data_IF_811710945357
#
_entry.id   IF_811710945357
#
_cell.length_a   1.000
_cell.length_b   1.000
_cell.length_c   1.000
_cell.angle_alpha   90.00
_cell.angle_beta   90.00
_cell.angle_gamma   90.00
#
_symmetry.space_group_name_H-M   'P 1'
#
loop_
_entity.id
_entity.type
_entity.pdbx_description
1 polymer ?
#
# COMPACT_ATOMS: atom_id res chain seq x y z
N UNK A 1 1.12 -15.24 62.19
CA UNK A 1 2.04 -15.07 61.44
C UNK A 1 2.95 -15.26 62.13
N UNK A 2 3.92 -16.78 61.51
CA UNK A 2 5.22 -17.35 61.79
C UNK A 2 6.05 -16.95 61.04
N UNK A 3 6.41 -15.48 61.45
CA UNK A 3 7.64 -14.84 61.20
C UNK A 3 8.76 -15.73 61.92
N UNK A 4 9.23 -16.16 60.70
CA UNK A 4 10.87 -16.96 61.07
C UNK A 4 12.03 -16.31 61.26
N UNK A 5 12.98 -16.53 61.46
CA UNK A 5 14.10 -15.72 61.58
C UNK A 5 15.26 -16.14 61.58
N UNK A 6 15.90 -16.03 60.57
CA UNK A 6 17.57 -16.98 60.25
C UNK A 6 18.35 -16.67 61.62
N UNK A 7 18.99 -17.64 62.60
CA UNK A 7 19.99 -17.27 63.94
C UNK A 7 21.32 -18.38 63.58
N UNK A 8 22.06 -17.60 63.72
CA UNK A 8 23.53 -18.45 64.26
C UNK A 8 23.60 -18.54 65.60
N UNK A 9 23.83 -19.46 66.22
CA UNK A 9 23.73 -19.92 67.16
C UNK A 9 25.43 -20.85 67.72
N UNK A 10 26.12 -19.63 68.81
CA UNK A 10 27.65 -20.66 69.04
C UNK A 10 26.95 -21.57 69.99
N UNK A 11 27.09 -22.91 69.33
CA UNK A 11 27.01 -23.83 70.22
C UNK A 11 28.21 -24.76 70.10
N UNK A 12 28.46 -25.28 72.12
CA UNK A 12 30.10 -25.98 72.25
C UNK A 12 29.42 -27.23 72.22
N UNK A 13 28.71 -27.88 72.83
CA UNK A 13 27.73 -29.15 72.67
C UNK A 13 26.75 -29.47 71.93
N UNK A 14 26.56 -29.93 70.88
CA UNK A 14 25.06 -30.27 69.83
C UNK A 14 24.57 -31.43 70.24
N UNK A 15 24.89 -32.32 71.04
CA UNK A 15 24.11 -32.98 71.89
C UNK A 15 23.15 -32.00 72.68
N UNK A 16 24.04 -31.53 73.51
CA UNK A 16 23.06 -31.02 74.93
C UNK A 16 21.73 -29.73 74.35
N UNK A 17 22.61 -29.37 72.93
CA UNK A 17 21.54 -28.22 72.47
C UNK A 17 20.45 -28.80 71.69
N UNK A 18 20.62 -30.03 71.30
CA UNK A 18 19.18 -30.19 70.70
C UNK A 18 18.18 -30.87 71.90
N UNK A 19 19.03 -31.53 72.63
CA UNK A 19 17.82 -31.74 73.80
C UNK A 19 17.68 -30.58 74.52
N UNK A 20 17.79 -29.17 75.11
CA UNK A 20 17.38 -28.34 75.46
C UNK A 20 16.37 -27.61 74.50
N UNK A 21 16.69 -27.64 73.38
CA UNK A 21 15.44 -27.41 72.15
C UNK A 21 14.22 -28.52 72.19
N UNK A 22 14.45 -29.54 72.47
CA UNK A 22 12.86 -30.34 72.51
C UNK A 22 12.67 -30.19 73.94
N UNK A 23 12.98 -29.88 74.61
CA UNK A 23 12.42 -29.87 75.94
C UNK A 23 11.45 -28.58 75.98
N UNK A 24 12.42 -27.37 75.29
CA UNK A 24 12.07 -25.84 75.60
C UNK A 24 10.65 -25.93 74.48
N UNK A 25 10.09 -26.85 73.70
CA UNK A 25 9.21 -27.21 72.62
C UNK A 25 9.19 -26.22 71.11
N UNK A 26 10.91 -26.03 71.31
CA UNK A 26 11.26 -24.97 70.40
C UNK A 26 11.82 -25.47 68.65
N UNK A 27 10.57 -25.69 67.84
CA UNK A 27 11.17 -25.91 66.59
C UNK A 27 12.16 -25.19 65.99
N UNK A 28 13.12 -25.71 65.33
CA UNK A 28 14.45 -25.79 64.79
C UNK A 28 14.12 -26.15 62.84
N UNK A 29 14.39 -24.92 62.20
CA UNK A 29 14.07 -25.49 60.77
C UNK A 29 15.39 -25.34 59.85
N UNK A 30 15.69 -25.91 58.68
CA UNK A 30 16.63 -26.01 57.73
C UNK A 30 18.15 -25.77 58.94
N UNK A 31 18.57 -26.29 59.76
CA UNK A 31 19.63 -26.61 60.70
C UNK A 31 21.21 -26.72 59.10
N UNK A 32 21.71 -25.67 59.17
CA UNK A 32 22.86 -26.35 58.71
C UNK A 32 24.36 -25.70 59.66
N UNK A 33 25.32 -26.48 59.77
CA UNK A 33 26.46 -26.86 60.49
C UNK A 33 27.64 -25.67 60.26
N UNK A 34 28.06 -25.33 60.46
CA UNK A 34 29.20 -24.72 60.51
C UNK A 34 30.62 -24.78 61.98
N UNK A 35 31.79 -25.58 62.01
CA UNK A 35 32.11 -26.16 63.18
C UNK A 35 31.43 -25.43 64.61
N UNK A 36 31.70 -24.55 65.24
CA UNK A 36 31.16 -24.14 66.66
C UNK A 36 29.94 -23.10 66.37
N UNK A 37 29.41 -23.48 65.17
CA UNK A 37 28.20 -22.42 64.69
C UNK A 37 26.99 -23.32 64.27
N UNK A 38 25.77 -23.25 64.76
CA UNK A 38 24.34 -23.76 64.23
C UNK A 38 24.36 -22.75 63.45
N UNK A 39 23.39 -22.42 62.40
CA UNK A 39 22.77 -21.82 61.68
C UNK A 39 21.14 -22.60 61.32
N UNK A 40 20.24 -22.20 62.10
CA UNK A 40 18.71 -22.41 61.69
C UNK A 40 17.86 -21.49 61.58
N UNK A 41 16.80 -21.91 60.90
CA UNK A 41 15.48 -20.98 61.09
C UNK A 41 14.44 -21.20 62.73
N UNK A 42 14.01 -20.17 63.03
CA UNK A 42 13.61 -19.92 64.38
C UNK A 42 12.18 -19.34 64.26
N UNK A 43 11.09 -19.36 65.43
CA UNK A 43 10.25 -18.32 65.12
C UNK A 43 10.85 -17.21 66.06
N UNK A 44 10.21 -16.01 65.92
CA UNK A 44 10.80 -15.06 66.34
C UNK A 44 9.94 -15.07 67.80
N UNK A 45 9.13 -15.78 68.41
CA UNK A 45 8.72 -16.01 69.60
C UNK A 45 9.86 -16.63 70.49
N UNK A 46 10.63 -17.47 69.92
CA UNK A 46 10.96 -18.67 70.70
C UNK A 46 12.97 -17.95 70.79
N UNK A 47 13.18 -16.35 70.02
CA UNK A 47 14.10 -16.03 70.05
C UNK A 47 15.14 -15.61 71.26
N UNK A 48 13.39 -14.87 71.92
CA UNK A 48 14.00 -13.98 72.98
C UNK A 48 14.01 -15.22 74.71
N UNK A 49 13.86 -16.83 74.23
CA UNK A 49 14.03 -17.80 74.99
C UNK A 49 15.09 -18.15 74.88
N UNK A 50 15.82 -18.68 73.54
CA UNK A 50 17.03 -18.61 73.50
C UNK A 50 18.48 -18.18 73.52
N UNK A 51 17.76 -16.49 73.37
CA UNK A 51 19.35 -15.86 73.62
C UNK A 51 19.64 -15.47 74.72
N UNK A 52 18.58 -15.95 76.39
CA UNK A 52 18.60 -16.33 77.20
C UNK A 52 19.90 -17.44 77.74
N UNK A 53 20.28 -18.74 76.93
CA UNK A 53 21.28 -19.05 77.11
C UNK A 53 22.36 -19.45 76.32
N UNK A 54 22.41 -18.81 75.01
CA UNK A 54 23.25 -18.99 73.79
C UNK A 54 23.81 -17.60 73.49
N UNK A 55 24.86 -17.34 72.75
CA UNK A 55 25.02 -16.40 71.83
C UNK A 55 24.45 -16.60 70.66
N UNK A 56 23.33 -15.78 70.06
CA UNK A 56 22.70 -15.79 68.81
C UNK A 56 22.87 -14.77 68.03
N UNK A 57 23.45 -14.55 66.91
CA UNK A 57 23.60 -13.65 66.04
C UNK A 57 21.87 -13.72 64.89
N UNK A 58 21.46 -12.39 65.07
CA UNK A 58 20.25 -12.51 63.90
C UNK A 58 20.65 -12.30 62.51
N UNK A 59 20.78 -13.43 61.61
CA UNK A 59 21.80 -13.22 60.02
C UNK A 59 20.61 -12.15 59.03
N UNK A 60 19.16 -12.70 59.45
CA UNK A 60 18.09 -12.22 58.08
C UNK A 60 17.06 -12.26 59.07
N UNK A 61 16.56 -11.80 58.67
CA UNK A 61 14.23 -11.59 59.40
C UNK A 61 13.68 -11.77 58.30
N UNK A 62 12.52 -12.34 58.05
CA UNK A 62 11.62 -12.85 56.94
C UNK A 62 10.37 -12.09 57.58
N UNK A 63 10.94 -10.87 57.77
CA UNK A 63 9.25 -10.48 58.90
C UNK A 63 8.55 -9.74 57.41
N UNK A 64 7.44 -10.28 57.30
CA UNK A 64 6.08 -8.97 56.71
C UNK A 64 6.68 -7.72 57.35
N UNK A 65 6.80 -7.25 58.12
CA UNK A 65 7.83 -5.45 58.31
C UNK A 65 9.37 -5.22 57.43
N UNK A 66 10.26 -6.38 57.49
CA UNK A 66 11.19 -6.41 56.50
C UNK A 66 10.49 -5.75 55.07
N UNK A 67 9.69 -6.66 54.28
CA UNK A 67 8.89 -6.29 53.33
C UNK A 67 8.49 -5.03 52.94
N UNK A 68 7.81 -4.51 53.77
CA UNK A 68 7.35 -3.13 54.47
C UNK A 68 8.29 -2.37 54.06
N UNK A 69 9.04 -1.99 54.81
CA UNK A 69 10.40 -1.28 54.78
C UNK A 69 11.15 -1.32 53.25
N UNK A 70 11.16 -2.16 52.61
CA UNK A 70 11.94 -2.50 51.36
C UNK A 70 10.90 -1.89 50.11
N UNK A 71 9.68 -2.02 50.39
CA UNK A 71 8.96 -1.68 49.67
C UNK A 71 8.57 -0.01 49.80
N UNK A 72 8.97 0.46 50.88
CA UNK A 72 8.70 1.82 51.20
C UNK A 72 10.16 2.54 51.11
N UNK A 73 11.04 1.56 50.88
CA UNK A 73 12.40 2.02 50.58
C UNK A 73 12.68 2.25 49.13
N UNK A 74 12.00 1.74 47.86
CA UNK A 74 11.72 1.86 46.41
C UNK A 74 10.75 1.73 46.16
N UNK A 75 9.85 2.76 46.78
CA UNK A 75 8.55 3.08 46.35
C UNK A 75 8.46 3.79 45.04
N UNK A 76 9.33 4.69 44.59
CA UNK A 76 9.56 5.26 43.31
C UNK A 76 9.76 4.33 42.25
N UNK A 77 11.02 3.34 42.55
CA UNK A 77 11.08 2.34 41.36
C UNK A 77 9.66 1.79 41.01
N UNK A 78 9.34 0.94 41.96
CA UNK A 78 7.57 0.18 41.83
C UNK A 78 6.87 1.41 40.99
N UNK A 79 6.67 2.43 41.85
CA UNK A 79 5.68 3.57 40.81
C UNK A 79 6.21 3.94 39.54
N UNK A 80 7.05 3.57 39.27
CA UNK A 80 7.63 4.19 37.73
C UNK A 80 7.65 2.64 36.67
N UNK A 81 7.51 1.46 37.58
CA UNK A 81 7.11 0.76 37.24
C UNK A 81 5.66 0.23 36.70
N UNK A 82 4.95 0.59 37.82
CA UNK A 82 3.24 0.73 37.61
C UNK A 82 2.73 1.99 36.52
N UNK A 83 3.89 2.69 36.62
CA UNK A 83 3.06 4.27 35.61
C UNK A 83 3.94 3.65 34.61
N UNK A 84 4.69 3.05 34.07
CA UNK A 84 5.02 2.17 32.86
C UNK A 84 4.04 1.19 32.64
N UNK A 85 3.61 0.30 33.21
CA UNK A 85 2.32 -0.27 32.61
C UNK A 85 0.74 0.23 32.10
N UNK A 86 0.75 1.19 33.20
CA UNK A 86 -0.25 1.76 33.22
C UNK A 86 -0.16 2.85 31.43
N UNK A 87 0.53 3.66 31.21
CA UNK A 87 1.22 4.55 29.92
C UNK A 87 1.43 3.12 29.51
N UNK A 88 1.92 1.98 28.99
CA UNK A 88 1.90 0.75 27.67
C UNK A 88 0.42 0.59 27.75
N UNK A 89 -0.54 0.24 28.40
CA UNK A 89 -1.69 -0.12 28.31
C UNK A 89 -2.57 1.24 27.69
N UNK A 90 -2.28 2.45 27.71
CA UNK A 90 -2.89 3.69 27.29
C UNK A 90 -2.52 3.61 25.55
N UNK A 91 -1.05 3.45 25.08
CA UNK A 91 -0.48 3.30 24.19
C UNK A 91 -0.50 2.24 23.48
N UNK A 92 -0.88 0.64 23.68
CA UNK A 92 -1.99 -0.08 23.07
C UNK A 92 -2.87 -0.30 22.39
N UNK A 93 -3.94 0.66 23.39
CA UNK A 93 -5.09 0.96 22.93
C UNK A 93 -5.67 2.23 22.20
N UNK A 94 -4.70 2.71 22.18
CA UNK A 94 -4.65 4.10 21.11
C UNK A 94 -4.38 4.02 19.76
N UNK A 95 -5.21 4.08 19.09
CA UNK A 95 -5.25 4.58 17.55
C UNK A 95 -4.12 5.48 16.92
N UNK A 96 -3.53 5.10 16.24
CA UNK A 96 -2.48 6.43 15.69
C UNK A 96 -2.64 6.22 14.40
N UNK A 97 -3.48 5.27 13.63
CA UNK A 97 -3.29 5.73 11.93
C UNK A 97 -4.38 4.92 11.67
N UNK A 98 -5.17 5.84 10.16
CA UNK A 98 -6.17 5.44 10.23
C UNK A 98 -6.00 5.38 8.30
N UNK A 99 -6.05 4.29 7.62
CA UNK A 99 -5.70 3.76 6.43
C UNK A 99 -7.09 3.61 5.63
N UNK A 100 -7.29 4.45 4.80
CA UNK A 100 -8.39 4.30 4.41
C UNK A 100 -8.36 3.48 2.78
N UNK A 101 -8.66 2.65 2.24
CA UNK A 101 -8.26 2.11 1.09
C UNK A 101 -8.95 1.66 0.29
N UNK A 102 -8.65 2.36 -0.36
CA UNK A 102 -10.08 2.50 -2.11
C UNK A 102 -9.26 3.44 -3.19
N UNK A 103 -9.49 3.22 -4.56
CA UNK A 103 -9.66 3.81 -5.80
C UNK A 103 -10.17 4.96 -5.97
N UNK A 104 -10.93 5.26 -5.24
CA UNK A 104 -11.63 6.72 -5.60
C UNK A 104 -11.29 7.68 -4.05
N UNK A 105 -10.60 8.70 -4.51
CA UNK A 105 -10.24 9.49 -3.55
C UNK A 105 -11.30 10.47 -2.58
N UNK A 106 -12.13 10.21 -3.53
CA UNK A 106 -13.33 11.94 -3.19
C UNK A 106 -14.34 11.11 -2.27
N UNK A 107 -14.75 9.70 -2.59
CA UNK A 107 -15.05 8.76 -1.47
C UNK A 107 -14.25 8.08 -0.12
N UNK A 108 -12.96 8.59 -0.36
CA UNK A 108 -12.51 8.26 0.67
C UNK A 108 -12.57 9.72 1.37
N UNK A 109 -11.84 10.72 1.14
CA UNK A 109 -12.15 12.27 1.77
C UNK A 109 -13.88 11.82 2.33
N UNK A 110 -14.63 11.80 1.82
CA UNK A 110 -16.01 12.02 2.25
C UNK A 110 -15.99 11.15 3.22
N UNK A 111 -15.98 9.67 3.63
CA UNK A 111 -16.14 8.67 4.05
C UNK A 111 -15.13 8.85 5.40
N UNK A 112 -13.82 9.54 5.70
CA UNK A 112 -13.36 9.94 6.54
C UNK A 112 -13.75 11.09 7.03
N UNK A 113 -14.34 12.16 6.87
CA UNK A 113 -15.26 12.92 7.99
C UNK A 113 -16.31 12.42 8.57
N UNK A 114 -16.89 11.42 8.03
CA UNK A 114 -18.27 10.47 8.94
C UNK A 114 -17.52 9.91 9.53
N UNK A 115 -16.66 8.95 9.62
CA UNK A 115 -15.47 8.23 10.34
C UNK A 115 -15.49 9.51 11.85
N UNK A 116 -14.50 10.01 11.56
CA UNK A 116 -14.28 11.13 12.50
C UNK A 116 -15.24 11.57 13.43
N UNK A 117 -16.81 11.48 13.42
CA UNK A 117 -18.26 11.70 14.69
C UNK A 117 -18.14 10.20 14.67
N UNK A 118 -17.77 9.14 14.43
CA UNK A 118 -17.70 7.88 15.26
C UNK A 118 -16.50 7.61 16.06
N UNK A 119 -16.00 8.64 16.04
CA UNK A 119 -14.49 8.63 17.17
C UNK A 119 -13.53 7.51 16.28
N UNK A 120 -13.52 7.29 15.25
CA UNK A 120 -12.77 6.00 14.34
C UNK A 120 -11.86 7.27 13.64
N UNK A 121 -10.51 7.93 14.77
CA UNK A 121 -9.97 8.94 13.98
C UNK A 121 -8.53 8.78 15.09
N UNK A 122 -7.11 9.32 14.30
CA UNK A 122 -6.22 9.19 15.01
C UNK A 122 -6.41 9.85 16.38
N UNK A 123 -5.52 9.32 17.35
CA UNK A 123 -5.13 9.58 19.16
C UNK A 123 -7.06 8.88 19.72
N UNK A 124 -7.61 8.63 19.13
CA UNK A 124 -8.94 7.96 19.94
C UNK A 124 -8.44 7.04 20.54
N UNK A 125 -9.00 6.41 21.40
CA UNK A 125 -9.06 4.74 22.38
C UNK A 125 -9.53 3.96 20.98
N UNK A 126 -9.15 2.72 20.96
CA UNK A 126 -9.52 1.68 20.42
C UNK A 126 -10.90 1.25 20.62
N UNK A 127 -11.47 1.24 19.93
CA UNK A 127 -13.16 0.57 19.83
C UNK A 127 -13.52 -1.17 19.53
N UNK A 128 -13.97 -1.60 20.41
CA UNK A 128 -14.45 -2.81 20.81
C UNK A 128 -14.89 -3.36 19.05
N UNK A 129 -15.14 -4.77 19.10
CA UNK A 129 -15.46 -5.31 17.62
C UNK A 129 -17.42 -5.09 17.64
N UNK A 130 -17.78 -4.87 18.49
CA UNK A 130 -19.74 -4.93 18.71
C UNK A 130 -19.70 -3.34 17.57
N UNK A 131 -19.35 -2.63 18.45
CA UNK A 131 -18.95 -0.93 18.12
C UNK A 131 -18.58 -0.65 16.21
N UNK A 132 -17.41 -1.38 16.03
CA UNK A 132 -17.27 -1.68 14.94
C UNK A 132 -17.83 -1.96 13.40
N UNK A 133 -18.31 -2.96 13.84
CA UNK A 133 -19.35 -3.63 13.14
C UNK A 133 -20.66 -2.94 13.23
N UNK A 134 -21.24 -2.37 14.02
CA UNK A 134 -22.53 -1.41 14.04
C UNK A 134 -21.79 -0.15 13.04
N UNK A 135 -21.44 0.61 13.65
CA UNK A 135 -20.60 1.67 12.36
C UNK A 135 -20.65 1.30 11.36
N UNK A 136 -20.48 0.01 10.72
CA UNK A 136 -20.32 -0.21 9.42
C UNK A 136 -21.51 -1.17 8.70
N UNK A 137 -22.46 -1.28 9.48
CA UNK A 137 -23.88 -1.21 9.26
C UNK A 137 -24.41 0.12 9.44
N UNK A 138 -24.31 0.91 10.24
CA UNK A 138 -24.95 2.29 9.81
C UNK A 138 -24.03 3.01 8.79
N UNK A 139 -22.98 2.81 8.55
CA UNK A 139 -22.17 3.55 7.01
C UNK A 139 -23.16 2.88 5.71
N UNK A 140 -23.19 1.16 5.36
CA UNK A 140 -24.29 1.21 4.40
C UNK A 140 -25.54 1.57 4.41
N UNK A 141 -26.37 2.09 5.49
CA UNK A 141 -27.52 2.13 5.66
C UNK A 141 -27.49 3.66 5.05
N UNK A 142 -26.49 4.71 5.58
CA UNK A 142 -26.70 6.04 5.09
C UNK A 142 -26.13 6.59 3.88
N UNK A 143 -25.06 5.40 2.92
CA UNK A 143 -24.91 5.59 2.10
C UNK A 143 -25.18 4.64 0.80
N UNK A 144 -26.34 3.90 0.88
CA UNK A 144 -26.40 2.87 0.13
C UNK A 144 -26.52 2.77 -1.56
N UNK A 145 -26.37 3.93 -2.09
CA UNK A 145 -26.26 4.66 -3.22
C UNK A 145 -24.43 4.88 -3.54
N UNK A 146 -23.67 4.50 -2.49
CA UNK A 146 -22.17 5.15 -2.64
C UNK A 146 -21.28 3.75 -2.60
N UNK A 147 -21.75 3.29 -1.23
CA UNK A 147 -21.05 2.20 -0.80
C UNK A 147 -21.71 0.87 -1.19
N UNK A 148 -20.96 0.01 -1.53
CA UNK A 148 -21.37 -1.86 -1.49
C UNK A 148 -20.66 -3.12 -0.98
N UNK A 149 -19.61 -2.25 -0.54
CA UNK A 149 -18.88 -2.89 1.08
C UNK A 149 -18.05 -1.95 1.62
N UNK A 150 -18.46 -2.31 2.87
CA UNK A 150 -17.41 -1.87 3.98
C UNK A 150 -16.46 -2.53 5.28
N UNK A 151 -14.80 -2.56 4.64
CA UNK A 151 -14.53 -3.49 6.41
C UNK A 151 -13.64 -2.75 7.08
N UNK A 152 -14.03 -2.68 8.01
CA UNK A 152 -13.28 -2.12 9.30
C UNK A 152 -12.21 -2.92 10.07
N UNK A 153 -11.44 -2.78 9.82
CA UNK A 153 -10.18 -3.52 10.61
C UNK A 153 -9.40 -3.30 11.60
N UNK A 154 -9.07 -3.26 13.07
CA UNK A 154 -8.36 -3.10 13.60
C UNK A 154 -6.62 -4.29 13.77
N UNK A 155 -5.78 -3.67 13.44
CA UNK A 155 -4.57 -3.85 12.99
C UNK A 155 -3.95 -3.23 13.82
N UNK A 156 -3.66 -3.58 15.46
CA UNK A 156 -2.55 -3.04 16.62
C UNK A 156 -3.06 -1.79 16.94
N UNK A 157 -2.81 -0.63 16.63
CA UNK A 157 -2.81 0.73 17.16
C UNK A 157 -3.21 1.60 15.35
N UNK A 158 -3.40 0.87 14.20
CA UNK A 158 -4.31 0.94 13.18
C UNK A 158 -5.81 0.74 12.63
N UNK A 159 -6.10 1.55 12.38
CA UNK A 159 -7.40 1.25 11.61
C UNK A 159 -7.34 0.88 10.07
N UNK A 160 -7.47 -0.03 9.25
CA UNK A 160 -7.65 -0.68 8.00
C UNK A 160 -9.11 -0.85 7.62
N UNK A 161 -8.94 0.46 7.20
CA UNK A 161 -10.98 0.62 6.25
C UNK A 161 -10.99 0.74 4.86
N UNK A 162 -11.78 -0.53 4.44
CA UNK A 162 -11.67 -0.49 2.63
C UNK A 162 -12.57 -0.82 2.75
N UNK A 163 -13.14 0.30 1.77
CA UNK A 163 -14.03 0.65 0.99
C UNK A 163 -14.65 0.23 -0.35
N UNK A 164 -15.33 -0.43 -1.38
CA UNK A 164 -15.67 -0.78 -2.52
C UNK A 164 -16.90 -0.03 -3.07
N UNK A 165 -16.77 1.00 -4.06
CA UNK A 165 -17.38 1.92 -4.47
C UNK A 165 -18.86 1.06 -5.02
N UNK A 166 -19.82 1.16 -4.85
CA UNK A 166 -21.03 0.43 -5.38
C UNK A 166 -21.10 1.16 -6.74
N UNK A 167 -20.64 0.05 -8.09
CA UNK A 167 -21.40 0.59 -9.22
C UNK A 167 -22.69 0.83 -9.71
N UNK A 168 -22.85 1.95 -9.61
CA UNK A 168 -24.46 2.35 -10.09
C UNK A 168 -23.83 1.99 -11.55
N UNK A 169 -24.93 0.76 -11.93
CA UNK A 169 -25.38 0.50 -13.51
C UNK A 169 -26.51 2.02 -13.25
N UNK A 170 -26.67 2.46 -13.92
CA UNK A 170 -27.33 3.88 -14.60
C UNK A 170 -27.92 2.66 -15.53
N UNK A 171 -29.70 2.97 -14.79
CA UNK A 171 -30.41 2.29 -16.15
C UNK A 171 -30.26 3.17 -16.97
N UNK A 172 -30.04 2.43 -18.35
CA UNK A 172 -29.24 3.09 -19.53
C UNK A 172 -30.40 4.54 -19.97
N UNK A 173 -30.62 5.20 -19.13
CA UNK A 173 -30.99 6.81 -20.29
C UNK A 173 -31.36 6.77 -21.37
N UNK A 174 -31.69 5.73 -21.96
CA UNK A 174 -31.79 6.41 -23.61
C UNK A 174 -31.91 4.13 -24.11
N UNK A 175 -33.22 4.10 -24.18
CA UNK A 175 -33.69 2.80 -24.99
C UNK A 175 -34.02 3.75 -26.43
N UNK A 176 -33.01 4.67 -26.63
CA UNK A 176 -33.44 5.24 -28.08
C UNK A 176 -32.91 4.02 -28.66
N UNK A 177 -33.46 4.13 -29.97
CA UNK A 177 -32.91 2.94 -30.91
C UNK A 177 -31.71 3.61 -31.88
N UNK A 178 -30.61 2.93 -31.47
CA UNK A 178 -29.02 3.67 -32.24
C UNK A 178 -28.43 2.40 -32.97
N UNK A 179 -27.88 2.73 -34.04
CA UNK A 179 -27.34 1.77 -35.09
C UNK A 179 -25.65 1.99 -34.74
N UNK A 180 -24.90 0.89 -35.06
CA UNK A 180 -23.34 0.51 -35.12
C UNK A 180 -23.09 1.04 -36.60
N UNK A 181 -21.97 2.42 -37.00
CA UNK A 181 -22.12 3.14 -38.41
C UNK A 181 -20.49 3.09 -38.29
N UNK A 182 -20.48 2.75 -39.73
CA UNK A 182 -19.19 2.93 -40.21
C UNK A 182 -18.35 3.84 -39.86
N UNK A 183 -17.21 4.18 -39.30
CA UNK A 183 -16.21 5.73 -38.96
C UNK A 183 -15.35 6.16 -40.37
N UNK A 184 -14.68 4.99 -41.02
CA UNK A 184 -13.95 5.06 -41.96
C UNK A 184 -14.70 3.89 -43.57
N UNK A 185 -14.05 4.52 -44.44
CA UNK A 185 -13.97 3.68 -45.72
C UNK A 185 -13.43 2.19 -45.52
N UNK A 186 -13.91 1.07 -45.41
CA UNK A 186 -12.83 0.08 -45.26
C UNK A 186 -13.65 -1.35 -45.72
N UNK A 187 -12.57 -1.68 -45.83
CA UNK A 187 -12.88 -3.66 -46.20
C UNK A 187 -12.97 -4.36 -44.72
N UNK A 188 -14.40 -5.06 -44.46
CA UNK A 188 -14.78 -5.59 -43.04
C UNK A 188 -14.13 -6.78 -42.99
N UNK A 189 -13.35 -7.04 -41.73
CA UNK A 189 -12.20 -8.29 -41.54
C UNK A 189 -13.02 -8.92 -40.55
N UNK A 190 -14.06 -8.07 -39.55
CA UNK A 190 -14.21 -9.32 -38.21
C UNK A 190 -15.50 -8.47 -37.59
N UNK A 191 -16.35 -8.98 -37.51
CA UNK A 191 -17.81 -8.18 -36.65
C UNK A 191 -18.01 -8.86 -35.38
N UNK A 192 -18.13 -8.28 -34.11
CA UNK A 192 -18.17 -8.58 -33.10
C UNK A 192 -19.45 -8.20 -32.44
N UNK A 193 -20.24 -8.42 -32.38
CA UNK A 193 -22.07 -7.75 -32.08
C UNK A 193 -22.22 -8.68 -30.88
N UNK A 194 -22.65 -7.10 -29.65
CA UNK A 194 -23.31 -7.77 -28.43
C UNK A 194 -24.66 -7.49 -28.39
N UNK A 195 -24.65 -6.36 -29.00
CA UNK A 195 -26.19 -6.14 -29.06
C UNK A 195 -26.75 -5.62 -30.84
N UNK A 196 -28.19 -6.04 -31.32
CA UNK A 196 -28.81 -5.44 -32.40
C UNK A 196 -28.47 -6.49 -33.46
N UNK A 197 -28.59 -6.32 -34.59
CA UNK A 197 -28.34 -7.54 -35.64
C UNK A 197 -27.48 -7.01 -37.22
N UNK A 198 -26.48 -8.23 -36.95
CA UNK A 198 -25.21 -7.58 -38.27
C UNK A 198 -25.55 -7.79 -39.04
N UNK A 199 -25.34 -6.63 -39.99
CA UNK A 199 -25.96 -6.09 -41.59
C UNK A 199 -25.04 -6.73 -42.86
N UNK A 200 -23.55 -6.69 -41.91
CA UNK A 200 -22.22 -6.96 -43.11
C UNK A 200 -21.63 -8.33 -42.77
N UNK A 201 -20.91 -8.50 -43.39
CA UNK A 201 -20.10 -9.89 -43.34
C UNK A 201 -18.84 -9.73 -43.42
N UNK A 202 -18.11 -10.46 -43.26
CA UNK A 202 -16.38 -10.14 -43.18
C UNK A 202 -16.31 -10.31 -44.90
N UNK A 203 -15.28 -9.39 -45.50
CA UNK A 203 -14.89 -9.01 -46.86
C UNK A 203 -16.12 -8.72 -47.78
N UNK A 204 -16.72 -7.51 -46.89
CA UNK A 204 -17.82 -6.74 -47.30
C UNK A 204 -17.19 -5.29 -47.23
N UNK A 205 -17.46 -4.41 -48.54
CA UNK A 205 -16.85 -2.65 -48.69
C UNK A 205 -17.87 -2.37 -48.40
N UNK A 206 -17.67 -1.79 -47.11
CA UNK A 206 -18.23 -0.71 -46.29
C UNK A 206 -17.71 1.31 -46.58
N UNK A 207 -18.48 1.98 -46.77
CA UNK A 207 -18.09 3.63 -46.69
C UNK A 207 -18.86 4.10 -45.17
N UNK A 208 -17.71 4.93 -44.77
CA UNK A 208 -18.00 6.11 -43.79
C UNK A 208 -19.75 6.09 -44.07
N UNK A 209 -20.26 5.85 -42.85
CA UNK A 209 -21.57 6.12 -42.44
C UNK A 209 -22.60 5.05 -42.52
N UNK A 210 -22.45 3.88 -43.09
CA UNK A 210 -22.85 2.68 -43.38
C UNK A 210 -23.18 1.61 -42.43
N UNK A 211 -24.66 0.96 -42.05
CA UNK A 211 -25.24 0.87 -41.05
C UNK A 211 -24.32 -1.00 -40.99
N UNK A 212 -23.21 -1.04 -39.94
CA UNK A 212 -22.69 -2.22 -39.49
C UNK A 212 -23.65 -3.26 -38.70
N UNK A 213 -24.18 -2.38 -37.60
CA UNK A 213 -25.29 -3.32 -36.85
C UNK A 213 -26.11 -2.75 -36.75
N UNK A 214 -27.26 -3.11 -36.75
CA UNK A 214 -28.78 -2.17 -36.87
C UNK A 214 -29.57 -2.49 -35.40
N UNK A 215 -30.01 -1.76 -35.06
CA UNK A 215 -31.11 -1.97 -33.68
C UNK A 215 -32.23 -2.37 -33.82
N UNK A 216 -32.15 -2.28 -34.96
CA UNK A 216 -33.66 -2.80 -35.69
C UNK A 216 -34.13 -4.83 -35.71
N UNK A 217 -34.60 -5.05 -34.82
CA UNK A 217 -34.97 -6.47 -34.43
C UNK A 217 -35.98 -6.77 -35.43
N UNK A 218 -35.85 -7.10 -37.19
CA UNK A 218 -36.81 -7.88 -38.06
C UNK A 218 -37.06 -8.85 -38.17
N UNK A 219 -38.42 -9.30 -38.43
CA UNK A 219 -38.78 -10.59 -38.40
C UNK A 219 -40.07 -10.76 -39.64
N UNK A 220 -39.41 -11.22 -40.49
CA UNK A 220 -40.70 -10.85 -41.74
C UNK A 220 -40.64 -9.79 -42.29
N UNK A 221 -39.83 -8.98 -42.21
CA UNK A 221 -39.66 -7.69 -42.75
C UNK A 221 -40.32 -6.43 -41.66
N UNK A 222 -41.01 -6.98 -40.39
CA UNK A 222 -41.77 -6.11 -40.03
C UNK A 222 -40.59 -6.08 -38.71
N UNK A 223 -41.08 -4.76 -38.03
CA UNK A 223 -39.90 -4.52 -36.88
C UNK A 223 -40.32 -4.93 -35.75
N UNK A 224 -40.27 -6.18 -34.97
CA UNK A 224 -40.69 -6.19 -34.12
C UNK A 224 -39.86 -6.36 -32.82
N UNK A 225 -38.90 -5.22 -32.88
CA UNK A 225 -37.83 -4.98 -31.28
C UNK A 225 -37.14 -4.11 -32.08
N UNK A 226 -36.51 -2.91 -30.98
CA UNK A 226 -36.04 -1.99 -31.11
C UNK A 226 -35.24 -2.41 -30.01
N UNK A 227 -33.40 -1.86 -30.32
CA UNK A 227 -32.31 -2.10 -29.32
C UNK A 227 -31.17 -0.80 -29.65
N UNK A 228 -30.84 -0.48 -28.69
CA UNK A 228 -29.34 0.45 -28.91
C UNK A 228 -28.54 -0.95 -29.45
N UNK A 229 -27.61 -0.55 -30.52
CA UNK A 229 -27.05 -1.80 -31.33
C UNK A 229 -25.38 -1.44 -30.68
N UNK A 230 -24.97 -2.48 -30.15
CA UNK A 230 -23.55 -2.11 -29.80
C UNK A 230 -22.50 -3.28 -30.02
N UNK A 231 -21.06 -2.85 -30.28
CA UNK A 231 -20.37 -4.28 -31.04
C UNK A 231 -19.31 -3.81 -31.90
N UNK A 232 -17.57 -4.22 -31.62
CA UNK A 232 -17.05 -3.78 -32.15
C UNK A 232 -17.14 -4.96 -34.12
N UNK A 233 -15.76 -3.65 -34.70
CA UNK A 233 -16.15 -4.05 -36.38
C UNK A 233 -14.79 -3.89 -36.66
N UNK A 234 -14.02 -4.54 -36.89
CA UNK A 234 -12.56 -4.05 -37.52
C UNK A 234 -12.98 -4.13 -39.17
N UNK A 235 -11.84 -3.62 -39.53
CA UNK A 235 -11.65 -3.27 -41.22
C UNK A 235 -10.66 -2.89 -41.37
N UNK A 236 -10.24 -3.36 -42.83
CA UNK A 236 -9.12 -3.32 -43.05
C UNK A 236 -8.96 -1.72 -44.21
N UNK A 237 -8.22 -0.77 -43.94
CA UNK A 237 -8.45 0.62 -44.03
C UNK A 237 -6.92 0.81 -44.95
N UNK A 238 -7.15 1.08 -46.09
CA UNK A 238 -5.84 2.14 -46.93
C UNK A 238 -5.80 3.26 -46.59
N UNK A 239 -4.29 3.90 -46.33
CA UNK A 239 -3.82 4.87 -46.04
C UNK A 239 -2.97 5.21 -47.09
N UNK A 240 -3.08 6.85 -47.92
CA UNK A 240 -1.54 7.55 -48.69
C UNK A 240 -1.00 8.21 -47.57
N UNK A 241 0.37 8.26 -46.92
CA UNK A 241 0.85 8.74 -45.89
C UNK A 241 1.73 9.65 -46.39
N UNK A 242 1.35 10.80 -46.52
CA UNK A 242 2.87 12.05 -46.91
C UNK A 242 3.66 12.10 -45.47
N UNK A 243 4.40 12.10 -45.39
CA UNK A 243 5.60 12.26 -44.21
C UNK A 243 6.91 13.40 -44.36
N UNK A 244 6.68 14.18 -43.96
CA UNK A 244 8.02 14.83 -44.16
C UNK A 244 8.92 15.37 -42.66
N UNK A 245 10.55 14.34 -42.64
CA UNK A 245 11.19 14.29 -41.82
C UNK A 245 12.23 15.42 -41.43
N UNK A 246 12.68 16.05 -40.63
CA UNK A 246 14.32 16.82 -40.93
C UNK A 246 15.08 15.06 -41.56
N UNK A 247 16.28 16.00 -42.01
CA UNK A 247 17.44 14.95 -42.57
C UNK A 247 18.43 14.50 -41.20
N UNK A 248 18.57 15.49 -40.31
CA UNK A 248 18.89 15.16 -39.03
C UNK A 248 18.24 15.28 -37.46
N UNK A 249 18.71 14.33 -36.85
CA UNK A 249 18.41 14.74 -35.96
C UNK A 249 19.37 14.55 -34.37
N UNK A 250 18.75 14.66 -33.66
CA UNK A 250 19.18 15.12 -32.08
C UNK A 250 19.35 14.14 -31.04
N UNK A 251 20.27 13.20 -31.24
CA UNK A 251 20.73 11.79 -30.87
C UNK A 251 21.15 12.02 -29.03
N UNK A 252 20.34 11.70 -28.02
CA UNK A 252 20.56 11.56 -26.69
C UNK A 252 21.82 10.94 -26.12
N UNK A 253 23.43 11.25 -25.91
CA UNK A 253 23.90 10.67 -25.45
C UNK A 253 24.30 10.87 -23.92
N UNK A 254 24.99 10.08 -22.99
CA UNK A 254 25.25 9.84 -21.88
C UNK A 254 26.11 10.20 -21.80
N UNK A 255 27.10 10.82 -21.08
CA UNK A 255 28.84 10.90 -20.57
C UNK A 255 29.04 9.82 -19.65
N UNK A 256 30.15 9.88 -19.12
CA UNK A 256 31.01 9.24 -18.20
C UNK A 256 30.91 10.33 -16.89
N UNK A 257 30.16 11.24 -17.13
CA UNK A 257 30.51 12.91 -16.06
C UNK A 257 29.04 12.38 -15.01
N UNK A 258 29.15 11.91 -14.24
CA UNK A 258 27.94 11.88 -13.35
C UNK A 258 27.86 12.17 -11.78
N UNK A 259 27.11 12.56 -11.04
CA UNK A 259 27.15 13.08 -10.17
C UNK A 259 25.81 12.69 -8.77
N UNK A 260 26.38 12.69 -7.77
CA UNK A 260 24.93 12.22 -6.68
C UNK A 260 24.56 13.63 -6.10
N UNK A 261 22.99 13.82 -6.21
CA UNK A 261 22.93 15.10 -5.43
C UNK A 261 21.41 13.92 -4.42
N UNK A 262 20.98 15.58 -3.63
CA UNK A 262 20.07 14.66 -2.32
C UNK A 262 19.10 15.36 -2.80
N UNK A 263 17.53 14.95 -3.16
CA UNK A 263 16.54 15.72 -2.39
C UNK A 263 15.76 15.29 -1.91
N UNK A 264 15.01 16.33 -0.82
CA UNK A 264 14.17 16.62 -0.07
C UNK A 264 12.71 17.09 -0.50
N UNK A 265 12.25 16.21 -0.30
CA UNK A 265 10.37 16.28 -1.01
C UNK A 265 9.31 16.67 0.36
N UNK A 266 8.71 17.52 0.24
CA UNK A 266 7.64 17.85 1.44
C UNK A 266 6.49 18.28 0.83
N UNK A 267 5.03 18.12 1.14
CA UNK A 267 4.11 18.63 0.19
C UNK A 267 4.34 18.74 -0.78
N UNK A 268 4.63 17.69 -1.63
CA UNK A 268 4.48 17.63 -3.13
C UNK A 268 5.90 18.58 -3.36
N UNK A 269 6.64 19.21 -2.61
CA UNK A 269 7.84 20.40 -3.46
C UNK A 269 8.93 19.67 -2.96
N UNK A 270 9.61 19.92 -4.44
CA UNK A 270 11.03 19.07 -3.94
C UNK A 270 12.06 20.41 -4.51
N UNK A 271 13.06 19.63 -3.09
CA UNK A 271 14.20 20.65 -3.02
C UNK A 271 15.46 20.01 -2.96
N UNK A 272 16.17 20.43 -4.15
CA UNK A 272 17.56 19.72 -4.43
C UNK A 272 18.96 20.10 -3.75
N UNK A 273 19.09 19.84 -2.68
CA UNK A 273 20.07 20.50 -1.41
C UNK A 273 21.28 20.74 -2.20
N UNK A 274 21.69 20.06 -3.20
CA UNK A 274 23.18 21.06 -4.16
C UNK A 274 22.39 21.05 -5.68
N UNK A 275 23.04 22.79 -5.84
CA UNK A 275 22.95 23.05 -7.63
C UNK A 275 23.46 22.28 -8.45
N UNK A 276 22.97 21.91 -9.01
CA UNK A 276 23.92 21.10 -10.26
C UNK A 276 24.64 22.15 -11.05
N UNK A 277 25.72 21.40 -11.41
CA UNK A 277 27.29 21.72 -11.97
C UNK A 277 27.19 21.21 -13.14
N UNK A 278 26.64 20.45 -13.95
CA UNK A 278 26.28 19.63 -15.40
C UNK A 278 25.13 20.77 -16.11
N UNK A 279 25.24 20.75 -17.20
CA UNK A 279 24.77 21.96 -17.96
C UNK A 279 23.49 21.17 -18.81
N UNK A 280 23.55 20.18 -18.96
CA UNK A 280 22.54 19.33 -19.20
C UNK A 280 22.30 18.28 -18.27
N UNK A 281 21.60 17.39 -18.39
CA UNK A 281 21.63 16.17 -17.65
C UNK A 281 20.01 15.59 -17.24
N UNK A 282 20.16 14.25 -17.04
CA UNK A 282 18.88 13.26 -16.66
C UNK A 282 19.24 12.93 -15.06
N UNK A 283 18.35 12.91 -14.53
CA UNK A 283 18.25 12.12 -13.06
C UNK A 283 17.23 11.07 -12.71
N UNK A 284 18.37 10.05 -12.43
CA UNK A 284 17.82 8.93 -11.68
C UNK A 284 17.25 9.36 -10.22
N UNK A 285 15.52 8.63 -9.44
CA UNK A 285 15.79 8.69 -8.39
C UNK A 285 15.64 7.77 -7.45
N UNK A 286 16.35 7.76 -6.49
CA UNK A 286 16.29 6.64 -5.42
C UNK A 286 15.73 6.87 -3.88
N UNK A 287 14.35 6.27 -3.77
CA UNK A 287 14.28 7.17 -2.76
C UNK A 287 14.71 6.42 -1.13
N UNK A 288 15.15 7.16 -0.38
CA UNK A 288 16.19 6.19 0.78
C UNK A 288 15.16 6.54 2.06
N UNK A 289 14.04 7.51 2.36
CA UNK A 289 13.60 7.70 3.18
C UNK A 289 12.69 8.21 2.50
N UNK A 290 11.30 7.53 3.17
CA UNK A 290 9.58 8.09 3.31
C UNK A 290 9.56 8.25 4.75
N UNK A 291 8.98 9.50 5.57
CA UNK A 291 8.50 9.18 6.70
C UNK A 291 7.88 10.51 6.75
N UNK A 292 7.07 10.38 7.69
CA UNK A 292 5.76 11.84 8.10
C UNK A 292 5.50 12.77 6.72
N UNK A 293 5.27 12.56 5.35
CA UNK A 293 5.18 13.26 4.50
C UNK A 293 6.65 14.25 3.77
N UNK A 294 7.66 13.50 4.59
CA UNK A 294 8.94 13.84 4.10
C UNK A 294 9.24 12.74 3.14
N UNK A 295 10.30 12.73 1.84
CA UNK A 295 11.18 12.09 1.07
C UNK A 295 12.35 12.06 1.23
N UNK A 296 13.27 11.92 1.77
CA UNK A 296 14.95 12.03 1.15
C UNK A 296 14.91 10.69 -0.45
N UNK A 297 15.59 11.37 -1.05
CA UNK A 297 15.73 11.07 -2.75
C UNK A 297 17.12 11.15 -2.36
N UNK A 298 17.90 9.63 -3.03
CA UNK A 298 19.36 9.65 -3.51
C UNK A 298 19.04 10.48 -5.12
N UNK A 299 19.68 11.16 -5.28
CA UNK A 299 19.81 11.87 -6.99
C UNK A 299 20.81 11.26 -7.86
N UNK A 300 20.89 10.19 -8.69
CA UNK A 300 22.21 10.39 -9.62
C UNK A 300 21.58 11.33 -11.23
N UNK A 301 22.64 12.13 -11.30
CA UNK A 301 22.34 13.03 -11.99
C UNK A 301 23.62 12.68 -12.80
N UNK A 302 23.26 12.25 -14.69
CA UNK A 302 23.99 11.81 -15.62
C UNK A 302 24.07 12.92 -16.90
N UNK A 303 25.24 13.22 -16.89
CA UNK A 303 25.55 14.37 -17.87
C UNK A 303 25.10 13.85 -19.32
N UNK A 304 24.45 14.94 -20.02
CA UNK A 304 23.74 14.19 -21.47
C UNK A 304 24.39 15.07 -22.52
N UNK A 305 24.93 14.69 -23.64
CA UNK A 305 25.04 15.80 -24.72
C UNK A 305 24.11 15.00 -26.02
N UNK A 306 23.86 16.35 -26.84
CA UNK A 306 23.37 16.32 -28.27
C UNK A 306 23.78 15.75 -29.23
N UNK A 307 24.09 15.03 -29.73
CA UNK A 307 24.55 14.86 -31.46
C UNK A 307 23.87 15.15 -32.15
N UNK A 308 24.12 15.77 -33.03
CA UNK A 308 23.17 15.92 -34.29
C UNK A 308 23.40 14.79 -35.54
N UNK A 309 22.60 14.07 -35.91
CA UNK A 309 23.32 12.58 -36.64
C UNK A 309 22.27 12.86 -38.04
N UNK A 310 22.70 12.01 -38.91
CA UNK A 310 22.10 11.38 -39.97
C UNK A 310 21.00 10.45 -39.62
N UNK A 311 19.90 10.33 -40.00
CA UNK A 311 19.25 8.93 -40.19
C UNK A 311 19.71 7.66 -40.66
N UNK A 312 20.35 6.61 -40.32
CA UNK A 312 20.86 5.38 -41.01
C UNK A 312 19.08 4.74 -41.97
N UNK A 313 19.70 4.18 -42.98
CA UNK A 313 18.11 3.48 -43.62
C UNK A 313 17.24 2.79 -42.14
N UNK A 314 17.74 1.82 -41.69
CA UNK A 314 16.88 1.31 -40.19
C UNK A 314 16.07 1.90 -39.82
N UNK A 315 17.13 2.95 -39.02
CA UNK A 315 16.77 4.32 -38.74
C UNK A 315 15.09 4.77 -38.93
N UNK A 316 15.28 5.55 -40.22
CA UNK A 316 14.55 5.98 -40.90
C UNK A 316 13.15 5.40 -41.44
N UNK A 317 13.48 3.56 -41.23
CA UNK A 317 12.36 2.92 -41.27
C UNK A 317 11.31 3.40 -40.64
N UNK A 318 12.00 2.87 -39.07
CA UNK A 318 11.34 2.91 -37.65
C UNK A 318 10.72 4.13 -37.21
N UNK A 319 11.65 5.04 -37.75
CA UNK A 319 11.25 6.21 -37.58
C UNK A 319 9.24 6.87 -38.71
N UNK A 320 9.72 6.62 -39.50
CA UNK A 320 8.52 6.14 -40.51
C UNK A 320 7.07 5.51 -40.01
N UNK A 321 7.67 4.42 -39.45
CA UNK A 321 6.50 3.54 -38.64
C UNK A 321 5.45 4.26 -37.59
N UNK A 322 6.76 5.10 -36.78
CA UNK A 322 6.34 5.69 -35.51
C UNK A 322 5.48 6.69 -35.72
N UNK A 323 5.36 7.30 -37.12
CA UNK A 323 4.72 8.60 -37.60
C UNK A 323 3.61 8.12 -38.18
N UNK A 324 3.83 6.75 -39.11
CA UNK A 324 2.11 6.32 -39.74
C UNK A 324 1.73 6.09 -38.55
N UNK A 325 2.07 5.38 -37.34
CA UNK A 325 1.04 5.00 -36.51
C UNK A 325 0.26 6.14 -35.77
N UNK A 326 1.09 7.02 -35.29
CA UNK A 326 0.74 8.28 -34.74
C UNK A 326 -0.56 8.93 -35.75
N UNK A 327 -0.32 9.44 -37.05
CA UNK A 327 -1.06 9.98 -38.07
C UNK A 327 -2.33 9.24 -38.27
N UNK A 328 -2.34 7.61 -38.68
CA UNK A 328 -3.15 6.57 -38.39
C UNK A 328 -3.97 6.47 -37.38
N UNK A 329 -3.66 6.79 -36.37
CA UNK A 329 -4.05 6.32 -34.87
C UNK A 329 -4.17 5.09 -34.36
N UNK A 330 -3.16 4.34 -34.87
CA UNK A 330 -3.07 3.01 -34.14
C UNK A 330 -2.69 3.08 -32.41
N UNK A 331 -3.43 2.67 -31.71
CA UNK A 331 -3.55 2.60 -30.18
C UNK A 331 -2.85 0.94 -29.90
N UNK A 332 -2.85 0.03 -30.94
CA UNK A 332 -2.46 -1.15 -30.65
C UNK A 332 -3.80 -1.66 -29.75
N UNK A 333 -4.55 -1.19 -29.60
CA UNK A 333 -5.63 -2.17 -29.02
C UNK A 333 -6.11 -3.42 -29.90
N UNK A 334 -6.31 -4.71 -29.21
CA UNK A 334 -6.63 -5.81 -29.45
C UNK A 334 -7.33 -5.89 -30.70
N UNK A 335 -6.28 -6.51 -31.77
CA UNK A 335 -6.37 -6.30 -33.20
C UNK A 335 -6.33 -5.27 -34.01
N UNK A 336 -5.87 -4.63 -33.28
CA UNK A 336 -4.94 -3.47 -34.39
C UNK A 336 -3.63 -3.91 -35.13
N UNK A 337 -3.68 -3.98 -36.29
CA UNK A 337 -1.88 -4.23 -36.69
C UNK A 337 -1.37 -3.49 -37.92
N UNK A 338 -0.57 -2.82 -38.47
CA UNK A 338 -0.47 -2.64 -39.92
C UNK A 338 -0.02 -3.91 -40.68
N UNK A 339 -0.95 -4.06 -41.70
CA UNK A 339 -1.20 -5.55 -42.67
C UNK A 339 0.05 -5.29 -43.79
N UNK A 340 0.39 -4.09 -44.47
CA UNK A 340 0.71 -3.89 -45.56
C UNK A 340 1.68 -2.26 -45.24
N UNK A 341 3.05 -2.07 -46.16
CA UNK A 341 3.58 -1.12 -45.81
C UNK A 341 4.36 -0.76 -47.78
N UNK A 342 4.20 -0.08 -47.88
CA UNK A 342 5.08 0.38 -48.90
C UNK A 342 5.12 1.51 -49.44
N UNK A 343 6.59 2.15 -49.52
CA UNK A 343 7.20 3.19 -49.79
C UNK A 343 6.98 3.68 -51.40
N UNK A 344 6.06 4.57 -51.84
CA UNK A 344 5.72 4.89 -53.28
C UNK A 344 7.20 5.84 -53.65
N UNK A 345 7.73 6.34 -52.54
CA UNK A 345 8.23 8.04 -53.15
C UNK A 345 9.10 8.34 -51.97
N UNK A 346 10.60 8.67 -52.21
CA UNK A 346 11.52 9.45 -51.18
C UNK A 346 11.97 10.23 -52.20
N UNK A 347 12.12 11.63 -52.13
CA UNK A 347 12.66 13.07 -52.06
C UNK A 347 13.66 13.36 -50.81
N UNK A 348 14.55 13.81 -50.78
CA UNK A 348 15.53 14.70 -50.11
C UNK A 348 15.79 15.36 -51.01
N UNK A 349 15.31 16.74 -49.84
CA UNK A 349 15.44 18.05 -49.96
C UNK A 349 16.58 18.64 -48.91
N UNK A 350 17.00 20.08 -49.33
CA UNK A 350 18.23 20.48 -48.58
C UNK A 350 17.96 20.11 -46.76
N UNK A 351 17.20 20.22 -46.56
CA UNK A 351 17.04 20.07 -44.99
C UNK A 351 15.96 18.68 -44.57
N UNK A 352 15.47 18.58 -45.24
CA UNK A 352 13.90 17.35 -45.15
C UNK A 352 13.88 16.17 -45.96
N UNK A 353 13.54 14.86 -45.41
CA UNK A 353 13.42 13.98 -45.93
C UNK A 353 11.84 13.83 -46.31
N UNK A 354 11.21 14.11 -47.57
CA UNK A 354 9.76 13.68 -48.05
C UNK A 354 9.25 12.34 -48.64
N UNK A 355 8.57 11.95 -48.07
CA UNK A 355 8.18 10.03 -48.12
C UNK A 355 6.52 10.22 -48.31
N UNK A 356 6.66 9.33 -49.57
CA UNK A 356 4.59 9.23 -49.54
C UNK A 356 4.60 7.70 -49.40
N UNK A 357 3.93 7.13 -48.56
CA UNK A 357 3.72 5.93 -47.97
C UNK A 357 2.23 5.04 -47.93
N UNK A 358 2.31 4.17 -48.99
CA UNK A 358 0.74 3.58 -49.06
C UNK A 358 0.82 2.53 -47.63
N UNK A 359 0.20 2.20 -46.79
CA UNK A 359 0.05 1.46 -45.72
C UNK A 359 -1.71 1.11 -45.72
N UNK A 360 -1.50 -0.11 -45.69
CA UNK A 360 -2.69 -1.01 -44.91
C UNK A 360 -2.38 -1.25 -43.88
N UNK A 361 -3.99 -1.00 -43.31
CA UNK A 361 -3.93 -1.50 -41.72
C UNK A 361 -5.00 -2.04 -41.11
N UNK A 362 -5.50 -2.98 -40.00
CA UNK A 362 -6.86 -3.15 -39.64
C UNK A 362 -6.98 -3.02 -38.54
N UNK A 363 -7.93 -2.33 -38.63
CA UNK A 363 -8.32 -1.57 -37.09
C UNK A 363 -9.97 -1.61 -37.09
N UNK A 364 -10.35 -0.80 -35.88
CA UNK A 364 -11.43 -0.54 -35.16
C UNK A 364 -12.08 0.43 -36.51
N UNK A 365 -13.38 -0.03 -36.96
CA UNK A 365 -14.30 1.11 -37.64
C UNK A 365 -15.04 1.78 -36.77
N UNK A 366 -15.69 1.03 -36.45
CA UNK A 366 -16.87 1.04 -35.21
C UNK A 366 -16.67 0.49 -33.94
N UNK A 367 -17.50 1.37 -32.64
CA UNK A 367 -17.11 0.48 -31.26
C UNK A 367 -18.58 0.65 -30.58
#
# INVERSE_FOLDING_TARGET
>A
MNDEILVRIKVYNKEQFYIRTLERNISLNNIKYKDKYIICKIKESDYKTLSRYYKIEILKEFNTHELLKHLKKYYLEYLSVILGIILFNIFINTICYVDIRTPNQDLANKISKVLDTYNLKRFTLKKDFNYLAKVKQELLKTYPDELEWVEINNDGMKYIITLEERKKILPNVKNDRCDVVATKDALVTKVIAQSGVVMVKPNTYVRTGDVLISGEVKYNEEVKNTVCASGTVYGEVWYDVKISLPKTYQEKIYTDKSRYNLEFSHNNKDYKIFKSRLKDYDTKRKTLISLLGFKINLLKEEEIIYLTKEYTEEELDIRIDEVIQEKVGLNFKEGEEILYKNVLKKELNHSKIDIDVFVTTNIIISN
#
